data_IF_298378132583
#
_entry.id   IF_298378132583
#
_cell.length_a   1.000
_cell.length_b   1.000
_cell.length_c   1.000
_cell.angle_alpha   90.00
_cell.angle_beta   90.00
_cell.angle_gamma   90.00
#
_symmetry.space_group_name_H-M   'P 1'
#
loop_
_entity.id
_entity.type
_entity.pdbx_description
1 polymer ?
#
# COMPACT_ATOMS: atom_id res chain seq x y z
N UNK A 1 5.80 22.34 -8.81
CA UNK A 1 5.92 21.03 -8.46
C UNK A 1 4.43 21.13 -8.14
N UNK A 2 3.87 19.83 -8.06
CA UNK A 2 2.35 19.38 -7.85
C UNK A 2 2.03 19.53 -6.48
N UNK A 3 3.47 18.60 -5.45
CA UNK A 3 3.30 18.02 -4.13
C UNK A 3 4.15 19.35 -3.27
N UNK A 4 4.30 19.93 -3.66
CA UNK A 4 5.13 20.99 -2.73
C UNK A 4 4.98 21.26 -1.37
N UNK A 5 5.60 20.67 -0.36
CA UNK A 5 5.43 20.94 0.80
C UNK A 5 4.52 20.19 1.55
N UNK A 6 3.84 19.02 0.96
CA UNK A 6 2.32 17.93 1.00
C UNK A 6 3.87 16.90 1.80
N UNK A 7 2.90 16.41 2.81
CA UNK A 7 3.24 15.35 4.31
C UNK A 7 2.42 14.30 3.47
N UNK A 8 3.10 13.32 2.79
CA UNK A 8 3.19 11.91 2.66
C UNK A 8 3.31 10.68 2.99
N UNK A 9 2.46 9.73 4.04
CA UNK A 9 3.34 8.02 3.84
C UNK A 9 2.99 7.28 3.12
N UNK A 10 4.18 6.26 2.54
CA UNK A 10 3.94 5.60 1.28
C UNK A 10 4.53 4.21 1.85
N UNK A 11 3.33 3.40 2.19
CA UNK A 11 4.27 1.94 2.41
C UNK A 11 4.12 1.11 1.28
N UNK A 12 5.35 0.03 1.50
CA UNK A 12 5.80 -1.01 0.15
C UNK A 12 7.32 -0.13 -0.48
N UNK A 13 7.95 1.01 0.16
CA UNK A 13 8.99 2.08 -0.48
C UNK A 13 9.71 1.30 -0.85
N UNK A 14 10.33 -0.03 -0.56
CA UNK A 14 11.44 -0.58 -0.71
C UNK A 14 12.06 -1.00 -2.67
N UNK A 15 10.87 -1.22 -2.68
CA UNK A 15 10.60 -1.67 -4.64
C UNK A 15 9.89 -1.37 -5.37
N UNK A 16 9.46 -1.59 -6.33
CA UNK A 16 8.31 -1.66 -7.05
C UNK A 16 7.76 -0.82 -7.21
N UNK A 17 6.17 -0.22 -7.45
CA UNK A 17 5.57 0.53 -7.83
C UNK A 17 5.79 1.77 -6.01
N UNK A 18 5.95 1.05 -5.05
CA UNK A 18 5.68 2.08 -4.27
C UNK A 18 6.83 2.63 -3.90
N UNK A 19 8.51 2.53 -4.31
CA UNK A 19 9.67 2.83 -4.77
C UNK A 19 9.40 4.12 -5.75
N UNK A 20 8.82 3.73 -6.70
CA UNK A 20 8.60 4.95 -8.07
C UNK A 20 7.76 5.92 -7.51
N UNK A 21 6.34 5.61 -6.77
CA UNK A 21 5.67 6.30 -5.89
C UNK A 21 6.49 7.40 -5.09
N UNK A 22 7.66 6.90 -4.05
CA UNK A 22 8.51 8.08 -3.01
C UNK A 22 9.67 8.90 -4.26
N UNK A 23 10.16 7.68 -5.20
CA UNK A 23 10.81 8.83 -6.23
C UNK A 23 10.24 10.15 -6.91
N UNK A 24 8.52 9.96 -7.90
CA UNK A 24 7.98 10.94 -8.52
C UNK A 24 7.84 11.67 -7.74
N UNK A 25 7.33 11.69 -5.99
CA UNK A 25 6.61 12.29 -5.34
C UNK A 25 7.97 13.44 -4.40
N UNK A 26 8.89 12.70 -4.16
CA UNK A 26 9.74 13.60 -4.15
C UNK A 26 10.57 14.63 -5.03
N UNK A 27 10.34 14.57 -6.25
CA UNK A 27 10.62 14.99 -7.09
C UNK A 27 9.81 16.42 -7.25
N UNK A 28 8.11 16.40 -6.64
CA UNK A 28 7.55 16.85 -7.17
C UNK A 28 7.14 17.49 -5.84
N UNK A 29 8.04 17.36 -4.66
CA UNK A 29 7.83 18.18 -3.39
C UNK A 29 7.56 18.00 -2.15
N UNK A 30 7.34 16.90 -2.60
CA UNK A 30 6.45 15.80 -1.29
C UNK A 30 7.71 15.75 -0.31
N UNK A 31 7.27 15.91 0.96
CA UNK A 31 7.58 15.24 2.21
C UNK A 31 7.26 13.89 2.67
N UNK A 32 8.21 12.82 2.37
CA UNK A 32 7.84 11.43 2.71
C UNK A 32 8.23 10.28 3.83
N UNK A 33 7.44 9.88 4.73
CA UNK A 33 7.73 8.97 5.37
C UNK A 33 7.64 7.38 4.49
N UNK A 34 9.01 7.24 3.98
CA UNK A 34 8.68 5.83 3.39
C UNK A 34 9.13 4.81 4.40
N UNK A 35 7.97 3.95 4.69
CA UNK A 35 7.53 2.40 5.12
C UNK A 35 7.75 0.96 4.31
N UNK A 36 8.97 0.75 5.11
CA UNK A 36 8.86 -1.00 4.45
C UNK A 36 9.90 -1.44 5.39
N UNK A 37 10.33 -3.32 5.24
CA UNK A 37 10.69 -3.86 6.12
C UNK A 37 12.18 -4.01 5.99
N UNK A 38 12.66 -3.37 4.56
CA UNK A 38 14.23 -3.74 4.45
C UNK A 38 14.75 -2.21 4.48
N UNK A 39 15.75 -2.45 5.22
CA UNK A 39 16.24 -0.75 5.85
C UNK A 39 17.26 -0.62 4.75
N UNK A 40 18.27 -1.71 4.16
CA UNK A 40 19.06 -1.10 3.30
C UNK A 40 18.75 -0.51 2.33
N UNK A 41 17.60 -0.82 1.77
CA UNK A 41 16.67 -0.44 0.31
C UNK A 41 16.19 1.01 1.03
N UNK A 42 15.87 1.12 1.69
CA UNK A 42 15.06 2.99 2.44
C UNK A 42 16.00 3.87 2.37
N UNK A 43 17.34 3.28 3.48
CA UNK A 43 18.36 4.36 3.56
C UNK A 43 19.33 4.34 1.53
N UNK A 44 19.38 3.27 0.80
CA UNK A 44 19.76 3.42 -0.70
C UNK A 44 18.69 4.84 -1.37
N UNK A 45 17.44 4.36 -1.11
CA UNK A 45 15.83 5.04 -1.51
C UNK A 45 16.45 6.77 -1.03
N UNK A 46 16.60 6.78 0.15
CA UNK A 46 16.69 8.35 0.97
C UNK A 46 17.81 9.12 0.02
N UNK A 47 18.85 8.30 0.18
CA UNK A 47 20.16 8.61 -0.29
C UNK A 47 20.34 9.15 -1.98
N UNK A 48 19.79 8.55 -2.93
CA UNK A 48 19.25 8.36 -4.03
C UNK A 48 18.71 10.00 -4.19
N UNK A 49 17.97 10.49 -3.30
CA UNK A 49 16.70 11.70 -3.64
C UNK A 49 17.44 12.70 -3.12
N UNK A 50 18.58 12.93 -2.14
CA UNK A 50 18.59 13.68 -1.11
C UNK A 50 18.94 15.25 -2.03
N UNK A 51 19.22 15.05 -2.77
CA UNK A 51 19.03 16.42 -4.02
C UNK A 51 17.70 16.98 -4.31
N UNK A 52 16.36 16.15 -4.03
CA UNK A 52 14.54 16.13 -4.45
C UNK A 52 14.68 17.34 -3.80
N UNK A 53 13.70 18.02 -4.15
CA UNK A 53 13.29 19.03 -3.48
C UNK A 53 12.58 18.61 -2.62
N UNK A 54 11.85 17.47 -2.01
CA UNK A 54 11.42 17.15 -1.23
C UNK A 54 11.94 15.55 -0.51
N UNK A 55 11.38 15.79 1.23
CA UNK A 55 12.33 15.10 1.70
C UNK A 55 12.07 13.54 2.01
N UNK A 56 12.66 12.95 2.12
CA UNK A 56 12.68 11.12 1.84
C UNK A 56 13.35 10.79 3.33
N UNK A 57 12.31 10.16 4.79
CA UNK A 57 12.59 9.48 5.97
C UNK A 57 12.26 8.19 5.81
N UNK A 58 12.96 7.52 5.83
CA UNK A 58 12.78 6.09 5.60
C UNK A 58 12.24 5.58 7.34
N UNK A 59 11.58 4.68 7.48
CA UNK A 59 10.97 4.03 8.55
C UNK A 59 10.70 2.77 8.03
N UNK A 60 11.29 1.87 8.91
CA UNK A 60 11.50 0.72 8.98
C UNK A 60 10.33 0.18 9.55
N UNK A 61 9.49 -0.97 9.26
CA UNK A 61 8.43 -1.74 10.03
C UNK A 61 7.68 -2.71 9.08
N UNK A 62 7.00 -3.33 9.61
CA UNK A 62 5.93 -4.09 9.05
C UNK A 62 4.61 -4.24 9.44
N UNK A 63 4.09 -3.60 8.48
CA UNK A 63 2.82 -3.06 7.83
C UNK A 63 1.36 -3.79 8.62
N UNK A 64 2.29 -5.11 8.90
CA UNK A 64 0.72 -6.06 9.16
C UNK A 64 0.97 -5.99 11.01
N UNK A 65 2.15 -4.98 11.58
CA UNK A 65 1.75 -4.93 13.10
C UNK A 65 1.05 -3.37 13.03
N UNK A 66 0.06 -2.83 14.08
CA UNK A 66 -1.06 -1.78 14.42
C UNK A 66 -0.22 -0.78 14.55
N UNK A 67 0.92 -1.33 15.14
CA UNK A 67 2.34 -0.17 16.21
C UNK A 67 2.73 0.84 14.96
N UNK A 68 3.19 -0.10 13.98
CA UNK A 68 3.94 0.33 12.76
C UNK A 68 3.28 1.70 12.00
N UNK A 69 1.70 1.25 11.86
CA UNK A 69 1.45 1.98 11.06
C UNK A 69 0.69 3.73 11.44
N UNK A 70 0.76 3.51 12.86
CA UNK A 70 0.48 4.30 14.01
C UNK A 70 1.56 5.54 13.77
N UNK A 71 3.30 4.57 14.13
CA UNK A 71 4.51 5.35 14.83
C UNK A 71 4.98 6.12 13.49
N UNK A 72 4.68 5.43 11.78
CA UNK A 72 4.53 6.18 10.92
C UNK A 72 3.86 7.19 10.78
N UNK A 73 2.27 7.18 10.93
CA UNK A 73 1.65 8.64 10.55
C UNK A 73 2.11 9.51 11.88
N UNK A 74 2.24 9.04 13.23
CA UNK A 74 2.94 9.94 13.90
C UNK A 74 4.44 10.91 13.60
N UNK A 75 5.37 9.92 12.77
CA UNK A 75 6.43 10.24 12.55
C UNK A 75 5.60 11.32 11.86
N UNK A 76 5.27 11.49 10.07
CA UNK A 76 4.83 12.66 9.67
C UNK A 76 4.31 13.40 10.06
N UNK A 77 3.23 13.93 11.15
CA UNK A 77 3.05 14.89 11.84
C UNK A 77 3.94 15.21 12.26
N UNK A 78 4.86 14.79 13.33
CA UNK A 78 6.29 15.21 13.71
C UNK A 78 6.77 16.04 13.25
N UNK A 79 7.45 14.98 12.04
CA UNK A 79 8.44 15.75 10.97
C UNK A 79 8.26 17.04 10.11
N UNK A 80 6.55 17.27 9.63
CA UNK A 80 6.47 18.00 8.45
C UNK A 80 5.37 18.62 9.30
N UNK A 81 4.49 18.00 10.26
CA UNK A 81 3.67 19.54 11.20
C UNK A 81 1.92 18.49 10.68
N UNK A 82 1.84 17.99 9.68
CA UNK A 82 0.41 17.24 9.10
C UNK A 82 0.93 16.43 8.11
N UNK A 83 -0.49 15.59 7.94
CA UNK A 83 -0.23 14.64 7.27
C UNK A 83 -1.38 15.02 5.99
N UNK A 84 -1.41 14.91 4.52
CA UNK A 84 -1.87 15.03 3.68
C UNK A 84 -2.33 13.93 2.75
N UNK A 85 -1.37 12.88 2.64
CA UNK A 85 -1.81 11.68 2.00
C UNK A 85 -1.11 10.55 2.24
N UNK A 86 -1.55 9.53 2.50
CA UNK A 86 -1.74 8.25 3.04
C UNK A 86 -1.54 7.39 1.33
N UNK A 87 -0.70 6.37 1.28
CA UNK A 87 -0.16 5.84 -0.05
C UNK A 87 -0.23 4.19 0.65
N UNK A 88 -1.24 3.14 0.69
CA UNK A 88 -1.59 2.00 0.86
C UNK A 88 -0.97 0.94 -0.37
N UNK A 89 0.12 0.88 -0.46
CA UNK A 89 0.57 0.66 -1.35
C UNK A 89 1.30 -1.06 -1.04
N UNK A 90 1.84 -1.21 0.00
CA UNK A 90 2.69 -2.75 0.45
C UNK A 90 1.36 -3.65 0.24
N UNK A 91 2.17 -4.79 -0.02
CA UNK A 91 1.50 -6.30 -0.95
C UNK A 91 2.05 -7.45 -0.77
N UNK A 92 1.30 -8.46 -0.36
CA UNK A 92 1.85 -9.77 -0.96
C UNK A 92 0.66 -11.01 -1.56
N UNK A 93 1.65 -11.06 -2.47
CA UNK A 93 0.39 -12.51 -3.55
C UNK A 93 0.71 -13.58 -2.61
N UNK A 94 -0.74 -14.43 -2.74
CA UNK A 94 -0.97 -15.73 -2.54
C UNK A 94 -0.38 -16.65 -3.53
N UNK A 95 0.09 -17.94 -3.16
CA UNK A 95 0.72 -18.87 -3.73
C UNK A 95 -0.07 -19.65 -4.82
N UNK A 96 -1.41 -19.17 -5.53
CA UNK A 96 -1.96 -18.80 -7.06
C UNK A 96 -3.15 -20.29 -6.30
N UNK A 97 -3.35 -20.80 -5.00
CA UNK A 97 -3.82 -21.97 -4.74
C UNK A 97 -5.31 -21.80 -4.81
N UNK A 98 -5.97 -22.44 -5.66
CA UNK A 98 -8.03 -22.43 -5.16
C UNK A 98 -8.15 -22.71 -3.62
N UNK A 99 -9.06 -22.38 -3.60
CA UNK A 99 -10.01 -22.19 -2.44
C UNK A 99 -9.60 -23.63 -1.72
N UNK A 100 -9.74 -24.67 -1.93
CA UNK A 100 -9.79 -26.06 -1.70
C UNK A 100 -8.23 -26.65 -1.03
N UNK A 101 -7.30 -25.72 -1.61
CA UNK A 101 -5.63 -25.92 -1.70
C UNK A 101 -4.95 -25.20 -0.59
N UNK A 102 -5.85 -24.11 -0.02
CA UNK A 102 -5.65 -22.86 0.96
C UNK A 102 -5.14 -23.39 1.98
N UNK A 103 -3.91 -23.04 2.60
CA UNK A 103 -3.34 -23.23 3.93
C UNK A 103 -3.85 -22.20 4.82
N UNK A 104 -4.20 -22.07 5.94
CA UNK A 104 -4.26 -20.87 6.74
C UNK A 104 -3.04 -19.92 7.19
N UNK A 105 -2.18 -20.70 7.43
CA UNK A 105 -0.91 -19.72 7.46
C UNK A 105 -0.83 -18.49 6.11
N UNK A 106 -1.41 -19.22 5.32
CA UNK A 106 -1.31 -18.26 3.36
C UNK A 106 -2.59 -16.55 3.93
N UNK A 107 -3.50 -17.49 4.65
CA UNK A 107 -5.09 -16.84 4.56
C UNK A 107 -4.16 -15.55 5.57
N UNK A 108 -3.62 -16.39 6.35
CA UNK A 108 -3.46 -14.89 7.84
C UNK A 108 -2.48 -13.74 7.39
N UNK A 109 -1.44 -14.36 6.72
CA UNK A 109 -0.28 -13.97 6.06
C UNK A 109 -0.59 -12.58 4.99
N UNK A 110 -1.60 -13.34 3.99
CA UNK A 110 -2.09 -12.12 3.11
C UNK A 110 -2.77 -11.21 3.72
N UNK A 111 -3.57 -11.63 4.35
CA UNK A 111 -4.73 -10.63 4.80
C UNK A 111 -4.10 -10.07 6.48
N UNK A 112 -3.25 -10.01 6.73
CA UNK A 112 -2.55 -9.44 7.98
C UNK A 112 -2.03 -8.24 6.76
N UNK A 113 -0.92 -8.11 5.80
CA UNK A 113 -0.36 -7.20 4.90
C UNK A 113 -1.63 -6.56 3.92
N UNK A 114 -2.48 -7.28 3.30
CA UNK A 114 -3.66 -6.60 2.91
C UNK A 114 -4.45 -5.83 2.94
N UNK A 115 -4.99 -6.70 3.96
CA UNK A 115 -6.40 -6.20 4.82
C UNK A 115 -6.12 -4.82 5.63
N UNK A 116 -5.59 -5.82 7.15
CA UNK A 116 -5.29 -5.12 8.60
C UNK A 116 -4.65 -4.45 8.34
N UNK A 117 -3.37 -4.34 7.86
CA UNK A 117 -2.29 -3.21 7.56
C UNK A 117 -2.83 -1.98 6.80
N UNK A 118 -3.82 -1.79 5.68
CA UNK A 118 -4.55 -0.85 5.41
C UNK A 118 -5.47 -0.21 6.46
N UNK A 119 -5.86 -1.02 6.94
CA UNK A 119 -7.24 -0.95 7.70
C UNK A 119 -6.29 0.24 9.23
N UNK A 120 -5.46 -0.44 10.09
CA UNK A 120 -4.68 0.54 10.50
C UNK A 120 -3.91 1.62 10.02
N UNK A 121 -3.45 1.80 9.27
CA UNK A 121 -3.04 2.76 8.51
C UNK A 121 -4.22 4.27 7.90
N UNK A 122 -5.50 3.73 7.27
CA UNK A 122 -6.52 4.25 7.28
C UNK A 122 -7.30 4.76 8.50
N UNK A 123 -7.43 3.82 9.56
CA UNK A 123 -8.11 4.30 10.94
C UNK A 123 -7.33 5.91 11.51
N UNK A 124 -5.69 5.70 11.51
CA UNK A 124 -5.12 6.43 12.16
C UNK A 124 -4.55 8.04 11.10
N UNK A 125 -4.90 7.37 9.85
CA UNK A 125 -5.06 8.76 8.87
C UNK A 125 -6.49 9.68 9.24
N UNK A 126 -7.36 8.90 9.06
CA UNK A 126 -8.60 9.53 9.45
C UNK A 126 -8.61 10.59 10.70
N UNK A 127 -8.12 9.92 11.87
CA UNK A 127 -8.38 10.28 12.99
C UNK A 127 -6.96 11.83 12.84
N UNK A 128 -6.47 11.81 12.37
CA UNK A 128 -5.34 12.59 12.22
C UNK A 128 -5.94 13.59 10.95
N UNK A 129 -6.36 13.25 9.79
CA UNK A 129 -6.92 14.36 9.30
C UNK A 129 -8.59 14.69 9.96
N UNK A 130 -8.87 14.32 11.09
CA UNK A 130 -10.41 14.64 11.35
C UNK A 130 -10.02 15.79 12.58
N UNK A 131 -8.52 15.35 13.15
CA UNK A 131 -8.34 16.69 14.17
C UNK A 131 -7.14 18.07 13.57
N UNK A 132 -6.93 17.43 12.23
CA UNK A 132 -6.48 18.90 11.29
C UNK A 132 -7.78 20.04 11.00
N UNK A 133 -8.82 19.51 10.59
CA UNK A 133 -10.17 19.65 10.04
C UNK A 133 -9.89 20.24 8.34
N UNK A 134 -8.97 19.77 7.62
CA UNK A 134 -9.19 20.36 6.53
C UNK A 134 -8.51 19.29 5.39
N UNK A 135 -9.55 17.78 6.09
CA UNK A 135 -9.32 17.20 5.30
C UNK A 135 -8.22 16.50 4.84
N UNK A 136 -8.39 15.20 3.64
CA UNK A 136 -6.83 13.89 3.35
C UNK A 136 -7.21 13.33 1.91
N UNK A 137 -5.95 12.88 1.68
CA UNK A 137 -6.25 12.40 0.57
C UNK A 137 -5.78 10.47 0.97
N UNK A 138 -6.64 9.43 0.78
CA UNK A 138 -6.02 8.26 1.15
C UNK A 138 -6.20 7.54 -0.53
N UNK A 139 -5.11 7.04 -0.35
CA UNK A 139 -4.69 5.93 -2.30
C UNK A 139 -4.47 4.85 -1.69
N UNK A 140 -5.34 3.59 -1.96
CA UNK A 140 -5.44 1.97 -2.30
C UNK A 140 -4.60 1.78 -2.87
N UNK A 141 -3.72 1.05 -3.26
CA UNK A 141 -3.17 0.23 -4.49
C UNK A 141 -4.14 -0.95 -4.19
N UNK A 142 -4.67 -1.68 -4.84
CA UNK A 142 -5.47 -2.60 -5.10
C UNK A 142 -5.07 -3.74 -5.99
N UNK A 143 -5.70 -4.15 -6.81
CA UNK A 143 -5.18 -5.46 -8.30
C UNK A 143 -6.75 -5.39 -9.05
N UNK A 144 -6.16 -5.63 -10.62
CA UNK A 144 -7.09 -6.15 -11.45
C UNK A 144 -8.05 -7.29 -10.55
N UNK A 145 -6.90 -8.27 -9.84
CA UNK A 145 -7.53 -9.38 -9.62
C UNK A 145 -8.70 -9.10 -8.45
N UNK A 146 -8.65 -7.77 -7.77
CA UNK A 146 -9.72 -7.19 -7.17
C UNK A 146 -11.31 -7.66 -7.45
N UNK A 147 -11.34 -7.82 -9.44
CA UNK A 147 -12.38 -7.68 -10.14
C UNK A 147 -12.71 -8.79 -10.59
N UNK A 148 -11.65 -9.43 -11.36
CA UNK A 148 -11.51 -11.06 -11.84
C UNK A 148 -10.65 -11.73 -11.74
N UNK A 149 -10.85 -13.29 -11.89
CA UNK A 149 -10.08 -14.03 -11.33
C UNK A 149 -8.94 -14.13 -12.01
N UNK A 150 -7.92 -13.38 -11.73
CA UNK A 150 -6.23 -13.25 -12.20
C UNK A 150 -5.42 -13.70 -11.13
N UNK A 151 -5.48 -14.41 -10.00
CA UNK A 151 -4.92 -14.61 -8.85
C UNK A 151 -5.27 -15.64 -8.40
N UNK A 152 -4.90 -16.14 -7.37
CA UNK A 152 -5.04 -16.96 -6.00
C UNK A 152 -6.64 -16.36 -5.72
N UNK A 153 -6.82 -17.50 -4.90
CA UNK A 153 -8.18 -17.13 -3.90
C UNK A 153 -8.01 -16.08 -3.02
N UNK A 154 -7.03 -16.71 -2.23
CA UNK A 154 -6.84 -15.26 -1.00
C UNK A 154 -5.88 -13.90 -1.16
N UNK A 155 -5.16 -13.56 -2.76
CA UNK A 155 -5.39 -12.50 -3.06
C UNK A 155 -6.07 -11.52 -3.54
N UNK A 156 -7.22 -12.47 -4.55
CA UNK A 156 -8.09 -11.96 -5.12
C UNK A 156 -9.26 -11.37 -3.91
N UNK A 157 -9.70 -12.38 -3.00
CA UNK A 157 -10.49 -11.71 -1.77
C UNK A 157 -10.00 -10.90 -0.99
N UNK A 158 -8.24 -10.53 -1.03
CA UNK A 158 -7.46 -9.50 0.05
C UNK A 158 -7.68 -8.23 -0.68
N UNK A 159 -7.50 -8.20 -1.55
CA UNK A 159 -7.75 -6.99 -2.81
C UNK A 159 -8.94 -6.59 -3.03
N UNK A 160 -10.37 -7.33 -3.39
CA UNK A 160 -11.56 -7.12 -3.18
C UNK A 160 -12.28 -6.60 -1.57
N UNK A 161 -11.51 -6.82 -0.62
CA UNK A 161 -11.88 -6.14 1.04
C UNK A 161 -11.12 -4.73 0.79
N UNK A 162 -9.73 -4.28 0.00
CA UNK A 162 -9.31 -3.01 -0.08
C UNK A 162 -10.09 -2.34 -0.82
N UNK A 163 -10.94 -3.07 -2.00
CA UNK A 163 -11.82 -2.03 -2.41
C UNK A 163 -13.19 -1.61 -2.08
N UNK A 164 -13.67 -2.41 -1.28
CA UNK A 164 -14.87 -2.41 -0.19
C UNK A 164 -14.88 -1.37 0.96
N UNK A 165 -13.31 -1.34 1.21
CA UNK A 165 -12.88 -0.62 2.60
C UNK A 165 -12.91 0.74 1.85
N UNK A 166 -11.98 0.88 1.02
CA UNK A 166 -11.90 2.23 -0.03
C UNK A 166 -13.42 3.23 -0.39
N UNK A 167 -14.50 2.62 -0.98
CA UNK A 167 -15.93 2.91 -0.85
C UNK A 167 -16.30 2.99 0.30
N UNK A 168 -16.40 2.41 1.60
CA UNK A 168 -16.90 2.46 2.71
C UNK A 168 -15.89 4.13 3.21
N UNK A 169 -14.85 4.23 3.52
CA UNK A 169 -14.20 5.23 3.76
C UNK A 169 -14.33 6.48 3.00
N UNK A 170 -14.13 6.74 2.00
CA UNK A 170 -14.54 7.87 0.69
C UNK A 170 -16.18 8.26 1.05
N UNK A 171 -16.79 7.27 1.33
CA UNK A 171 -18.50 7.80 1.40
C UNK A 171 -18.71 8.25 2.57
N UNK A 172 -18.14 7.51 4.02
CA UNK A 172 -18.49 8.09 5.24
C UNK A 172 -17.79 9.34 5.65
N UNK A 173 -16.66 9.34 5.23
CA UNK A 173 -15.69 11.04 5.32
C UNK A 173 -15.70 12.02 4.25
N UNK A 174 -16.62 11.42 3.14
CA UNK A 174 -16.35 12.61 2.52
C UNK A 174 -17.32 14.37 2.97
N UNK A 175 -17.97 14.33 4.00
CA UNK A 175 -18.31 15.42 4.65
C UNK A 175 -17.39 16.15 4.96
N UNK A 176 -16.13 15.07 5.67
CA UNK A 176 -15.09 15.81 6.59
C UNK A 176 -13.94 16.05 5.43
N UNK A 177 -14.28 16.19 4.01
CA UNK A 177 -13.04 16.90 3.07
C UNK A 177 -12.21 15.30 3.03
N UNK A 178 -12.23 14.37 3.25
CA UNK A 178 -11.19 13.10 3.56
C UNK A 178 -12.03 12.46 2.20
N UNK A 179 -10.59 12.12 1.01
CA UNK A 179 -11.27 11.77 -0.04
C UNK A 179 -9.85 10.18 -0.20
N UNK A 180 -10.80 9.18 -0.62
CA UNK A 180 -10.28 7.64 -0.72
C UNK A 180 -10.98 7.17 -1.61
N UNK A 181 -10.08 6.46 -2.79
CA UNK A 181 -10.04 5.94 -3.68
C UNK A 181 -8.81 4.38 -3.66
N UNK A 182 -9.26 3.98 -4.98
CA UNK A 182 -8.38 2.54 -5.07
C UNK A 182 -7.57 2.54 -6.61
N UNK A 183 -6.87 2.75 -7.18
CA UNK A 183 -6.05 2.04 -7.93
C UNK A 183 -5.75 0.65 -8.25
N UNK A 184 -6.08 0.04 -9.21
CA UNK A 184 -6.56 -1.19 -9.37
C UNK A 184 -5.82 -1.72 -10.87
N UNK A 185 -3.84 -1.84 -10.18
CA UNK A 185 -3.24 -2.12 -11.32
C UNK A 185 -3.39 -3.62 -12.28
N UNK A 186 -3.03 -3.89 -13.40
CA UNK A 186 -2.88 -5.31 -13.99
C UNK A 186 -1.42 -5.25 -13.51
N UNK A 187 -0.81 -6.34 -14.72
CA UNK A 187 0.16 -7.19 -15.14
C UNK A 187 1.28 -5.84 -14.60
N UNK A 188 2.15 -5.53 -13.62
CA UNK A 188 3.16 -4.43 -13.68
C UNK A 188 4.55 -5.41 -13.23
N UNK A 189 5.21 -5.04 -13.97
CA UNK A 189 6.83 -5.76 -13.55
C UNK A 189 7.39 -5.34 -12.02
N UNK A 190 7.15 -5.90 -11.25
CA UNK A 190 7.50 -5.49 -9.94
C UNK A 190 8.48 -7.31 -9.21
N UNK A 191 8.62 -6.81 -8.07
CA UNK A 191 9.28 -8.28 -7.16
C UNK A 191 7.62 -8.66 -6.45
N UNK A 192 6.65 -8.15 -6.86
CA UNK A 192 5.48 -8.86 -5.69
C UNK A 192 5.39 -10.34 -5.96
N UNK A 193 6.25 -11.15 -7.11
CA UNK A 193 5.71 -12.15 -7.64
C UNK A 193 6.67 -12.81 -6.41
N UNK A 194 7.59 -12.44 -5.75
CA UNK A 194 8.54 -13.06 -4.45
C UNK A 194 7.94 -13.69 -3.48
N UNK A 195 6.53 -12.63 -3.09
CA UNK A 195 6.08 -12.94 -1.63
C UNK A 195 5.22 -14.21 -2.00
N UNK A 196 5.07 -14.68 -3.45
CA UNK A 196 4.35 -15.66 -3.41
C UNK A 196 4.93 -17.31 -2.98
N UNK A 197 6.49 -17.02 -3.47
CA UNK A 197 7.03 -18.30 -3.25
C UNK A 197 6.85 -19.37 -4.32
N UNK A 198 6.88 -20.93 -4.33
CA UNK A 198 6.80 -21.62 -5.02
C UNK A 198 4.88 -21.80 -5.13
N UNK A 199 4.29 -21.59 -6.89
CA UNK A 199 3.28 -21.70 -6.85
C UNK A 199 2.36 -22.92 -6.74
N UNK A 200 1.24 -22.80 -6.28
CA UNK A 200 0.27 -24.36 -6.36
C UNK A 200 0.13 -24.32 -7.82
N UNK A 201 0.49 -25.69 -8.56
CA UNK A 201 0.76 -25.79 -10.09
C UNK A 201 -0.94 -26.19 -10.41
N UNK A 202 -1.61 -26.84 -9.74
CA UNK A 202 -2.97 -26.67 -9.75
C UNK A 202 -3.77 -25.56 -10.11
N UNK A 203 -3.86 -24.11 -8.91
CA UNK A 203 -4.78 -23.38 -9.33
C UNK A 203 -3.86 -22.41 -11.25
N UNK A 204 -2.54 -22.31 -10.82
CA UNK A 204 -1.77 -21.68 -11.55
C UNK A 204 -2.60 -22.20 -13.16
N UNK A 205 -2.42 -23.34 -12.96
CA UNK A 205 -2.56 -23.95 -14.73
C UNK A 205 -3.95 -23.87 -15.13
N UNK A 206 -5.22 -23.65 -14.20
CA UNK A 206 -6.56 -23.02 -13.88
C UNK A 206 -6.53 -21.31 -14.62
N UNK A 207 -6.06 -20.21 -14.08
CA UNK A 207 -5.73 -19.00 -14.63
C UNK A 207 -4.62 -18.92 -15.50
N UNK A 208 -3.91 -19.69 -15.66
CA UNK A 208 -2.55 -18.49 -16.76
C UNK A 208 -2.86 -18.05 -17.82
N UNK A 209 -4.39 -18.46 -18.57
CA UNK A 209 -4.70 -17.94 -19.99
C UNK A 209 -5.69 -16.48 -19.39
N UNK A 210 -6.07 -16.75 -18.63
CA UNK A 210 -6.64 -15.16 -17.71
C UNK A 210 -5.89 -14.12 -17.59
N UNK A 211 -4.43 -14.30 -16.76
CA UNK A 211 -3.49 -13.67 -16.54
C UNK A 211 -2.60 -13.31 -17.69
N UNK A 212 -2.68 -13.96 -18.57
CA UNK A 212 -1.97 -13.57 -19.89
C UNK A 212 -2.68 -12.03 -20.56
N UNK A 213 -4.14 -11.81 -20.29
CA UNK A 213 -4.86 -11.36 -20.97
C UNK A 213 -5.55 -10.06 -19.84
N UNK A 214 -4.51 -9.91 -18.98
CA UNK A 214 -4.76 -9.18 -17.99
C UNK A 214 -3.94 -8.37 -17.13
#
# INVERSE_FOLDING_TARGET
>A
MKLNGMSVVVTGASSGMGKAIVERFAKEGANIIAVARRKERLDELAASLKDAPGKVVPFVGDVSKEETMVSAIDLAVKEFGRLDVLVNNAGIMDDMSPIGDVKNEKIDQVFAVNVYGPMYSMRKAVQVFLEQGDGGNIINVASFGAMRTAAGAVYGASKAALVSLTKNTAYMYMPNGIRCNAIAPGGIATEISTSMGMPNMNGYNRIKNVMATA
#
